data_IF_094201870932
#
_entry.id   IF_094201870932
#
_cell.length_a   1.000
_cell.length_b   1.000
_cell.length_c   1.000
_cell.angle_alpha   90.00
_cell.angle_beta   90.00
_cell.angle_gamma   90.00
#
_symmetry.space_group_name_H-M   'P 1'
#
loop_
_entity.id
_entity.type
_entity.pdbx_description
1 polymer ?
#
# COMPACT_ATOMS: atom_id res chain seq x y z
N UNK A 1 -51.78 30.77 -81.02
CA UNK A 1 -50.24 29.87 -80.40
C UNK A 1 -49.87 29.96 -79.22
N UNK A 2 -49.61 28.27 -79.49
CA UNK A 2 -49.61 27.43 -78.65
C UNK A 2 -49.64 26.98 -76.65
N UNK A 3 -50.23 26.12 -77.02
CA UNK A 3 -50.06 25.06 -76.05
C UNK A 3 -50.21 25.45 -74.62
N UNK A 4 -52.07 24.19 -74.28
CA UNK A 4 -51.74 23.07 -73.38
C UNK A 4 -52.16 23.58 -71.56
N UNK A 5 -53.10 23.07 -71.36
CA UNK A 5 -53.59 22.08 -70.33
C UNK A 5 -53.10 22.10 -68.93
N UNK A 6 -53.56 21.88 -67.84
CA UNK A 6 -54.68 20.68 -67.92
C UNK A 6 -55.28 21.24 -66.47
N UNK A 7 -56.93 20.71 -66.21
CA UNK A 7 -57.47 20.25 -65.52
C UNK A 7 -56.64 21.02 -63.91
N UNK A 8 -57.78 22.11 -63.17
CA UNK A 8 -58.55 21.46 -62.07
C UNK A 8 -58.77 19.74 -61.56
N UNK A 9 -59.13 19.91 -60.31
CA UNK A 9 -59.48 18.63 -58.85
C UNK A 9 -58.25 18.30 -59.02
N UNK A 10 -58.04 18.59 -57.22
CA UNK A 10 -57.93 17.16 -56.47
C UNK A 10 -58.29 17.99 -54.90
N UNK A 11 -59.43 18.68 -54.59
CA UNK A 11 -59.78 18.67 -53.28
C UNK A 11 -59.76 17.17 -53.08
N UNK A 12 -59.34 16.49 -51.57
CA UNK A 12 -59.77 15.45 -50.84
C UNK A 12 -58.11 14.65 -50.90
N UNK A 13 -57.28 14.95 -49.91
CA UNK A 13 -57.26 14.34 -48.69
C UNK A 13 -56.54 14.53 -47.09
N UNK A 14 -57.31 14.36 -46.24
CA UNK A 14 -56.70 14.63 -45.00
C UNK A 14 -55.65 13.48 -44.25
N UNK A 15 -54.75 13.44 -44.74
CA UNK A 15 -53.28 11.98 -44.29
C UNK A 15 -52.59 12.84 -43.56
N UNK A 16 -52.43 13.88 -42.78
CA UNK A 16 -51.25 14.50 -42.27
C UNK A 16 -51.02 14.37 -40.24
N UNK A 17 -51.95 13.59 -40.05
CA UNK A 17 -52.27 13.47 -38.38
C UNK A 17 -51.89 12.18 -37.65
N UNK A 18 -51.70 10.99 -38.29
CA UNK A 18 -51.39 9.71 -37.63
C UNK A 18 -49.90 9.19 -37.63
N UNK A 19 -49.15 9.75 -38.54
CA UNK A 19 -47.40 9.16 -38.30
C UNK A 19 -46.71 9.88 -37.22
N UNK A 20 -47.13 11.51 -37.29
CA UNK A 20 -45.61 12.13 -36.08
C UNK A 20 -46.03 11.89 -34.80
N UNK A 21 -47.34 10.63 -34.51
CA UNK A 21 -47.32 10.78 -32.59
C UNK A 21 -46.41 8.96 -32.52
N UNK A 22 -46.18 8.33 -33.60
CA UNK A 22 -45.45 6.94 -33.43
C UNK A 22 -44.10 7.03 -33.22
N UNK A 23 -43.38 8.45 -33.29
CA UNK A 23 -41.90 8.32 -33.29
C UNK A 23 -41.17 9.00 -31.96
N UNK A 24 -42.76 9.35 -31.67
CA UNK A 24 -41.84 10.60 -30.39
C UNK A 24 -42.12 9.06 -29.19
N UNK A 25 -43.01 8.52 -28.89
CA UNK A 25 -43.38 7.58 -27.69
C UNK A 25 -41.67 5.67 -28.04
N UNK A 26 -41.19 6.33 -28.45
CA UNK A 26 -39.81 5.42 -28.52
C UNK A 26 -38.28 6.23 -28.16
N UNK A 27 -37.94 7.36 -28.31
CA UNK A 27 -37.75 8.30 -27.16
C UNK A 27 -37.32 8.52 -26.08
N UNK A 28 -38.51 7.94 -25.17
CA UNK A 28 -38.73 7.79 -24.08
C UNK A 28 -39.08 6.65 -22.91
N UNK A 29 -38.13 5.77 -23.55
CA UNK A 29 -37.23 4.52 -22.80
C UNK A 29 -35.65 4.22 -22.49
N UNK A 30 -35.19 5.31 -23.20
CA UNK A 30 -33.67 5.45 -23.13
C UNK A 30 -33.03 6.63 -21.58
N UNK A 31 -33.82 6.76 -20.92
CA UNK A 31 -33.46 7.83 -20.11
C UNK A 31 -33.51 7.84 -18.14
N UNK A 32 -33.97 6.21 -18.00
CA UNK A 32 -34.34 5.74 -16.51
C UNK A 32 -33.34 5.06 -15.89
N UNK A 33 -31.72 4.62 -16.78
CA UNK A 33 -30.80 4.04 -15.73
C UNK A 33 -29.60 4.52 -15.35
N UNK A 34 -29.37 5.68 -15.14
CA UNK A 34 -28.35 6.88 -15.01
C UNK A 34 -28.32 7.65 -13.62
N UNK A 35 -29.10 6.73 -12.59
CA UNK A 35 -28.60 7.53 -11.30
C UNK A 35 -28.34 6.66 -10.20
N UNK A 36 -27.45 5.41 -9.87
CA UNK A 36 -27.01 4.57 -8.65
C UNK A 36 -25.91 4.28 -8.96
N UNK A 37 -24.69 5.37 -8.87
CA UNK A 37 -23.20 5.00 -8.95
C UNK A 37 -22.61 6.08 -8.52
N UNK A 38 -23.45 6.09 -6.88
CA UNK A 38 -23.05 7.39 -6.34
C UNK A 38 -22.03 6.42 -4.61
N UNK A 39 -21.09 7.06 -4.14
CA UNK A 39 -20.30 6.34 -2.86
C UNK A 39 -19.38 5.31 -3.07
N UNK A 40 -18.02 5.80 -3.31
CA UNK A 40 -17.19 5.17 -2.49
C UNK A 40 -15.88 5.69 -3.52
N UNK A 41 -15.13 6.79 -3.16
CA UNK A 41 -13.93 6.63 -3.73
C UNK A 41 -13.37 8.43 -3.58
N UNK A 42 -13.90 9.01 -2.10
CA UNK A 42 -12.94 9.98 -2.21
C UNK A 42 -12.43 9.94 -0.31
N UNK A 43 -11.61 9.52 -0.34
CA UNK A 43 -10.66 8.85 0.82
C UNK A 43 -9.07 8.86 0.13
N UNK A 44 -8.77 10.34 -0.54
CA UNK A 44 -7.23 10.70 -0.53
C UNK A 44 -7.13 10.82 0.99
N UNK A 45 -6.92 9.79 1.75
CA UNK A 45 -6.27 10.50 2.67
C UNK A 45 -4.60 9.97 2.66
N UNK A 46 -4.00 10.65 3.28
CA UNK A 46 -2.48 10.91 3.32
C UNK A 46 -2.03 9.38 3.43
N UNK A 47 -2.50 8.19 3.04
CA UNK A 47 -2.02 6.76 3.56
C UNK A 47 -0.83 6.18 3.26
N UNK A 48 0.31 5.83 3.70
CA UNK A 48 1.39 6.15 3.23
C UNK A 48 1.39 4.76 1.84
N UNK A 49 2.27 4.68 1.19
CA UNK A 49 1.90 3.52 0.65
C UNK A 49 2.64 2.23 1.04
N UNK A 50 1.60 0.96 0.70
CA UNK A 50 1.79 -0.36 1.35
C UNK A 50 1.77 -1.48 0.18
N UNK A 51 2.21 -1.66 -0.46
CA UNK A 51 1.82 -2.67 -2.31
C UNK A 51 1.74 -3.57 -1.90
N UNK A 52 2.36 -4.01 -0.75
CA UNK A 52 1.44 -5.67 -0.29
C UNK A 52 0.91 -5.86 0.48
N UNK A 53 1.04 -4.38 1.59
CA UNK A 53 0.05 -5.14 2.31
C UNK A 53 0.78 -5.18 3.85
N UNK A 54 2.11 -5.19 3.61
CA UNK A 54 2.47 -5.57 4.78
C UNK A 54 1.73 -5.21 6.07
N UNK A 55 1.73 -4.06 6.75
CA UNK A 55 1.22 -3.91 7.73
C UNK A 55 0.32 -4.24 8.24
N UNK A 56 -1.15 -4.15 7.67
CA UNK A 56 -1.84 -5.10 7.52
C UNK A 56 -1.89 -6.59 7.78
N UNK A 57 -0.91 -7.00 7.14
CA UNK A 57 -0.59 -8.54 7.55
C UNK A 57 -0.18 -8.78 8.87
N UNK A 58 0.74 -8.23 8.84
CA UNK A 58 1.54 -8.28 10.44
C UNK A 58 0.20 -7.68 11.63
N UNK A 59 0.08 -6.63 11.37
CA UNK A 59 -1.40 -6.63 12.33
C UNK A 59 -1.75 -7.72 13.17
N UNK A 60 -2.45 -8.28 14.30
CA UNK A 60 -2.60 -9.26 14.62
C UNK A 60 -2.48 -10.34 14.11
N UNK A 61 -1.08 -10.55 13.33
CA UNK A 61 -0.75 -11.88 12.70
C UNK A 61 0.54 -12.22 12.65
N UNK A 62 2.02 -12.06 11.99
CA UNK A 62 3.05 -12.39 12.12
C UNK A 62 4.41 -11.29 11.45
N UNK A 63 5.15 -11.27 12.61
CA UNK A 63 5.72 -10.26 11.76
C UNK A 63 7.08 -11.40 11.62
N UNK A 64 7.69 -11.54 10.76
CA UNK A 64 8.69 -12.28 9.63
C UNK A 64 9.66 -11.49 9.95
N UNK A 65 10.68 -11.77 11.01
CA UNK A 65 11.99 -10.76 11.60
C UNK A 65 13.29 -11.54 11.27
N UNK A 66 14.16 -10.95 10.21
CA UNK A 66 15.75 -11.16 9.71
C UNK A 66 16.70 -11.02 10.87
N UNK A 67 17.82 -11.87 11.46
CA UNK A 67 17.98 -11.35 12.75
C UNK A 67 19.89 -11.90 11.84
N UNK A 68 20.58 -10.84 11.85
CA UNK A 68 21.65 -11.15 12.11
C UNK A 68 22.52 -10.81 12.95
N UNK A 69 23.57 -11.91 13.68
CA UNK A 69 24.47 -11.65 14.97
C UNK A 69 25.78 -10.66 15.01
N UNK A 70 25.03 -9.85 15.74
CA UNK A 70 26.20 -8.43 15.92
C UNK A 70 26.10 -7.68 17.16
N UNK A 71 26.87 -7.82 18.20
CA UNK A 71 26.74 -7.64 19.67
C UNK A 71 27.03 -6.34 19.83
N UNK A 72 26.66 -5.33 20.79
CA UNK A 72 25.39 -5.65 21.54
C UNK A 72 23.97 -5.41 20.94
N UNK A 73 23.82 -5.42 19.97
CA UNK A 73 22.81 -5.08 18.80
C UNK A 73 21.36 -6.38 19.05
N UNK A 74 22.41 -7.63 17.98
CA UNK A 74 21.59 -8.80 17.91
C UNK A 74 22.96 -9.66 18.71
N UNK A 75 22.22 -10.60 19.72
CA UNK A 75 22.96 -11.93 20.28
C UNK A 75 22.48 -13.40 19.84
N UNK A 76 22.79 -14.28 19.28
CA UNK A 76 21.88 -15.68 19.22
C UNK A 76 22.87 -16.66 19.84
N UNK A 77 21.97 -17.27 21.13
CA UNK A 77 22.81 -18.48 21.64
C UNK A 77 22.71 -19.26 21.15
N UNK A 78 23.90 -20.24 21.59
CA UNK A 78 23.75 -21.50 21.66
C UNK A 78 22.32 -22.53 21.29
N UNK A 79 21.57 -22.13 22.32
CA UNK A 79 19.95 -22.61 22.00
C UNK A 79 19.29 -22.13 21.81
N UNK A 80 19.52 -21.17 20.74
CA UNK A 80 18.55 -20.71 19.83
C UNK A 80 17.50 -19.08 20.37
N UNK A 81 17.87 -19.06 20.97
CA UNK A 81 17.19 -17.58 21.82
C UNK A 81 18.23 -16.24 21.52
N UNK A 82 17.07 -15.44 21.31
CA UNK A 82 17.87 -13.78 20.59
C UNK A 82 17.85 -13.13 21.87
N UNK A 83 18.63 -11.99 21.89
CA UNK A 83 18.85 -10.65 22.69
C UNK A 83 19.80 -9.90 21.58
N UNK A 84 19.69 -8.79 23.28
CA UNK A 84 19.98 -7.30 22.63
C UNK A 84 19.15 -6.46 22.17
N UNK A 85 19.90 -5.10 21.86
CA UNK A 85 18.55 -3.82 22.12
C UNK A 85 18.13 -3.85 21.14
N UNK A 86 17.91 -4.37 19.50
CA UNK A 86 17.37 -4.49 18.51
C UNK A 86 16.16 -5.78 18.72
N UNK A 87 16.72 -6.58 19.34
CA UNK A 87 15.96 -7.68 19.34
C UNK A 87 14.72 -7.28 20.84
N UNK A 88 14.86 -6.56 21.68
CA UNK A 88 14.09 -5.77 22.83
C UNK A 88 12.94 -5.09 22.28
N UNK A 89 13.70 -4.26 20.96
CA UNK A 89 12.87 -3.15 20.33
C UNK A 89 11.90 -3.93 19.40
N UNK A 90 12.01 -4.91 18.24
CA UNK A 90 11.55 -5.71 17.76
C UNK A 90 10.52 -6.42 19.01
N UNK A 91 10.74 -6.74 20.00
CA UNK A 91 9.50 -7.67 20.40
C UNK A 91 8.68 -6.67 21.02
N UNK A 92 8.60 -4.88 21.54
CA UNK A 92 7.89 -4.72 21.69
C UNK A 92 7.07 -3.93 20.76
N UNK A 93 7.41 -3.40 19.29
CA UNK A 93 6.67 -3.19 18.28
C UNK A 93 6.12 -4.52 17.64
N UNK A 94 6.63 -5.59 18.05
CA UNK A 94 5.79 -6.75 17.72
C UNK A 94 4.16 -6.73 18.56
N UNK A 95 4.53 -6.78 19.99
CA UNK A 95 3.82 -6.16 20.75
C UNK A 95 2.20 -5.03 20.72
N UNK A 96 3.29 -4.27 20.18
CA UNK A 96 2.49 -2.98 19.96
C UNK A 96 1.68 -3.39 19.19
N UNK A 97 2.22 -3.87 17.85
CA UNK A 97 1.22 -4.26 17.01
C UNK A 97 -0.06 -5.44 16.91
N UNK A 98 0.24 -6.10 18.09
CA UNK A 98 -0.23 -7.46 18.56
C UNK A 98 0.23 -8.59 17.69
N UNK A 99 1.04 -8.71 17.05
CA UNK A 99 1.87 -9.54 16.36
C UNK A 99 2.62 -10.51 17.45
N UNK A 100 2.73 -12.27 16.56
CA UNK A 100 3.79 -13.22 17.13
C UNK A 100 4.76 -12.95 16.00
N UNK A 101 6.43 -13.62 16.65
CA UNK A 101 7.54 -13.08 16.18
C UNK A 101 7.50 -14.68 15.34
N UNK A 102 8.16 -14.44 14.14
CA UNK A 102 8.83 -15.62 13.32
C UNK A 102 10.70 -14.52 12.80
N UNK A 103 11.54 -16.07 13.57
CA UNK A 103 12.52 -15.51 13.29
C UNK A 103 13.45 -16.45 11.91
N UNK A 104 14.05 -15.34 11.19
CA UNK A 104 14.65 -16.03 10.22
C UNK A 104 16.52 -15.34 10.76
N UNK A 105 17.51 -16.29 11.01
CA UNK A 105 18.76 -15.98 10.81
C UNK A 105 19.52 -16.25 9.94
N UNK A 106 20.21 -15.15 9.69
CA UNK A 106 21.20 -15.45 8.60
C UNK A 106 22.11 -14.33 8.40
N UNK A 107 23.09 -14.08 7.49
CA UNK A 107 24.42 -12.71 7.32
C UNK A 107 23.29 -11.23 6.81
N UNK A 108 23.61 -10.82 7.30
CA UNK A 108 22.89 -9.39 6.10
C UNK A 108 22.57 -9.27 4.85
N UNK A 109 23.78 -10.27 3.99
CA UNK A 109 23.89 -10.34 2.80
C UNK A 109 22.81 -11.41 2.45
N UNK A 110 22.57 -12.09 2.93
CA UNK A 110 21.04 -12.87 2.53
C UNK A 110 20.15 -12.62 2.80
N UNK A 111 19.94 -11.38 4.35
CA UNK A 111 18.66 -11.09 4.39
C UNK A 111 18.16 -10.24 3.14
N UNK A 112 19.21 -9.37 3.08
CA UNK A 112 19.26 -8.25 2.05
C UNK A 112 18.57 -9.00 0.91
N UNK A 113 18.57 -10.19 0.04
CA UNK A 113 18.08 -10.69 -0.64
C UNK A 113 16.65 -11.10 -0.14
N UNK A 114 16.15 -11.74 0.72
CA UNK A 114 14.89 -12.22 1.61
C UNK A 114 14.03 -11.01 1.66
N UNK A 115 14.55 -9.65 2.10
CA UNK A 115 13.53 -8.72 2.03
C UNK A 115 13.55 -8.09 0.74
N UNK A 116 14.27 -8.29 -0.25
CA UNK A 116 13.86 -8.29 -1.52
C UNK A 116 12.69 -8.63 -2.05
N UNK A 117 12.87 -10.35 -1.84
CA UNK A 117 11.70 -11.13 -2.09
C UNK A 117 10.46 -11.21 -1.21
N UNK A 118 10.34 -10.37 -0.22
CA UNK A 118 9.43 -10.30 0.43
C UNK A 118 9.52 -11.80 1.61
N UNK A 119 10.57 -12.12 1.66
CA UNK A 119 10.32 -13.25 2.51
C UNK A 119 10.98 -13.24 3.82
N UNK A 120 11.03 -11.62 4.48
CA UNK A 120 11.12 -11.08 5.85
C UNK A 120 10.66 -9.70 5.87
N UNK A 121 10.25 -8.78 6.75
CA UNK A 121 9.36 -7.78 6.92
C UNK A 121 10.34 -7.05 7.80
N UNK A 122 11.38 -7.22 8.39
CA UNK A 122 12.08 -6.81 9.05
C UNK A 122 13.37 -6.78 9.46
N UNK A 123 14.44 -6.68 9.10
CA UNK A 123 15.89 -6.98 9.37
C UNK A 123 16.56 -5.91 10.17
N UNK A 124 17.02 -6.65 11.19
CA UNK A 124 18.19 -6.27 12.81
C UNK A 124 19.05 -6.99 12.53
N UNK A 125 20.54 -6.35 13.07
CA UNK A 125 21.73 -6.53 13.24
C UNK A 125 22.87 -5.67 12.73
N UNK A 126 22.32 -4.65 13.80
CA UNK A 126 23.31 -3.06 14.03
C UNK A 126 23.73 -2.95 12.74
N UNK A 127 22.50 -2.51 11.77
CA UNK A 127 22.84 -1.55 10.58
C UNK A 127 22.62 -0.48 10.42
N UNK A 128 23.59 0.32 9.37
CA UNK A 128 23.85 1.90 9.76
C UNK A 128 23.18 2.64 8.48
N UNK A 129 23.03 3.66 8.52
CA UNK A 129 22.82 4.62 7.62
C UNK A 129 23.87 4.39 6.35
N UNK A 130 25.28 4.32 6.88
CA UNK A 130 26.00 4.02 5.81
C UNK A 130 25.69 2.23 4.58
N UNK A 131 24.73 1.69 5.23
CA UNK A 131 24.92 0.28 4.81
C UNK A 131 24.54 0.07 3.47
N UNK A 132 25.49 -0.68 2.58
CA UNK A 132 25.19 -1.15 1.12
C UNK A 132 24.17 -1.45 0.78
N UNK A 133 23.49 -1.77 1.51
CA UNK A 133 21.86 -2.85 1.47
C UNK A 133 20.75 -1.76 1.27
N UNK A 134 21.19 -0.49 1.25
CA UNK A 134 19.94 0.73 0.86
C UNK A 134 19.21 0.81 -0.72
N UNK A 135 20.16 -0.43 -1.24
CA UNK A 135 19.32 -0.44 -2.94
C UNK A 135 18.49 -2.15 -2.66
N UNK A 136 18.62 -2.50 -1.81
CA UNK A 136 17.38 -3.70 -1.60
C UNK A 136 16.47 -3.83 -0.64
N UNK A 137 16.57 -2.81 0.48
CA UNK A 137 15.85 -2.65 1.77
C UNK A 137 15.68 -0.68 1.86
N UNK A 138 14.30 -0.57 2.33
CA UNK A 138 14.42 0.60 2.88
C UNK A 138 14.98 0.78 3.81
N UNK A 139 15.44 2.29 4.37
CA UNK A 139 15.83 2.15 5.80
C UNK A 139 14.81 2.88 7.01
N UNK A 140 15.16 2.51 7.95
CA UNK A 140 14.47 3.60 9.01
C UNK A 140 14.71 4.97 8.86
N UNK A 141 14.57 5.96 9.29
CA UNK A 141 15.08 7.07 9.93
C UNK A 141 15.87 6.64 11.13
N UNK A 142 17.40 7.07 11.38
CA UNK A 142 17.90 6.14 12.68
C UNK A 142 17.32 6.69 13.98
N UNK A 143 17.22 5.28 14.58
CA UNK A 143 16.67 5.05 16.36
C UNK A 143 17.63 5.27 16.69
N UNK A 144 19.50 5.35 16.96
CA UNK A 144 19.92 5.85 17.78
C UNK A 144 21.72 5.99 17.00
N UNK A 145 22.08 6.79 17.52
CA UNK A 145 23.67 7.19 17.35
C UNK A 145 24.53 6.61 18.61
N UNK A 146 25.22 5.89 17.84
CA UNK A 146 26.34 5.22 18.46
C UNK A 146 27.37 5.44 18.21
N UNK A 147 29.00 6.28 18.86
CA UNK A 147 30.31 6.38 18.13
C UNK A 147 30.13 6.92 16.79
N UNK A 148 29.16 7.61 16.79
CA UNK A 148 29.02 8.67 15.34
C UNK A 148 28.36 7.74 14.51
N UNK A 149 28.41 6.43 14.61
CA UNK A 149 27.37 5.69 13.78
C UNK A 149 25.95 5.88 13.85
N UNK A 150 25.06 6.22 12.74
CA UNK A 150 23.45 5.98 13.22
C UNK A 150 22.93 4.78 12.68
N UNK A 151 21.95 3.94 13.71
CA UNK A 151 21.82 2.90 13.80
C UNK A 151 20.29 2.60 13.15
N UNK A 152 19.70 1.94 12.03
CA UNK A 152 18.80 1.39 11.50
C UNK A 152 18.02 0.41 11.56
N UNK A 153 17.21 0.27 10.96
CA UNK A 153 16.22 -0.96 10.68
C UNK A 153 15.95 -1.12 9.12
N UNK A 154 16.24 -2.70 8.45
CA UNK A 154 15.75 -2.76 7.21
C UNK A 154 14.10 -3.13 6.68
N UNK A 155 13.49 -2.61 5.98
CA UNK A 155 12.11 -2.96 5.50
C UNK A 155 12.04 -2.86 4.31
N UNK A 156 11.06 -3.85 3.49
CA UNK A 156 11.09 -3.98 2.56
C UNK A 156 10.84 -2.72 1.55
N UNK A 157 11.31 -2.42 0.07
CA UNK A 157 11.21 -1.30 -0.49
C UNK A 157 9.64 -1.18 -0.85
N UNK A 158 8.69 -0.09 -0.83
CA UNK A 158 7.90 0.03 -1.03
C UNK A 158 6.42 -0.25 -0.22
N UNK A 159 6.88 -0.38 1.04
CA UNK A 159 6.13 -1.18 2.53
C UNK A 159 5.92 0.39 3.28
N UNK A 160 5.64 1.10 2.61
CA UNK A 160 5.88 2.91 3.51
C UNK A 160 4.71 3.36 4.75
N UNK A 161 3.64 2.28 4.75
CA UNK A 161 3.00 2.10 5.67
C UNK A 161 3.73 1.50 7.08
N UNK A 162 3.88 0.30 6.85
CA UNK A 162 4.79 -0.37 7.64
C UNK A 162 6.07 0.29 8.30
N UNK A 163 6.76 0.74 7.39
CA UNK A 163 8.23 1.73 7.28
C UNK A 163 7.45 2.94 8.27
N UNK A 164 6.83 3.52 8.46
CA UNK A 164 6.11 4.54 8.88
C UNK A 164 5.65 4.50 10.22
N UNK A 165 5.04 3.28 10.47
CA UNK A 165 4.79 3.06 11.95
C UNK A 165 5.82 2.11 12.85
N UNK A 166 6.62 1.19 12.18
CA UNK A 166 8.32 1.00 12.87
C UNK A 166 8.49 2.29 13.37
N UNK A 167 8.91 3.35 12.85
CA UNK A 167 9.50 4.68 13.49
C UNK A 167 9.13 5.43 14.05
N UNK A 168 7.79 5.08 13.92
CA UNK A 168 6.79 5.37 14.97
C UNK A 168 6.97 5.21 16.35
N UNK A 169 6.92 3.53 15.87
CA UNK A 169 6.92 3.22 17.24
C UNK A 169 8.44 3.20 18.16
N UNK A 170 9.32 3.57 17.31
CA UNK A 170 10.88 3.60 17.33
C UNK A 170 11.04 5.23 18.20
N UNK A 171 10.31 5.98 17.62
CA UNK A 171 10.61 7.60 17.91
C UNK A 171 9.58 7.66 19.37
N UNK A 172 8.98 6.65 19.77
CA UNK A 172 8.13 6.60 21.07
C UNK A 172 8.69 6.01 22.10
N UNK A 173 9.54 4.78 21.57
CA UNK A 173 10.01 4.20 22.91
C UNK A 173 11.46 4.69 23.26
N UNK A 174 12.42 5.20 22.04
CA UNK A 174 13.70 5.80 22.79
C UNK A 174 13.07 7.15 22.69
N UNK A 175 12.18 8.26 22.39
CA UNK A 175 12.39 9.78 22.34
C UNK A 175 12.93 10.05 21.60
N UNK A 176 12.46 11.27 20.61
CA UNK A 176 12.67 11.84 19.14
C UNK A 176 14.43 12.37 19.89
N UNK A 177 15.99 11.76 19.25
CA UNK A 177 17.10 12.21 19.17
C UNK A 177 17.12 13.07 18.17
N UNK A 178 17.18 15.00 18.74
CA UNK A 178 16.88 15.64 17.46
C UNK A 178 18.47 15.72 17.41
#
# INVERSE_FOLDING_TARGET
MLFSALSSLLSCWPMLGRMTRLLLVKAALLGAATVLLSSCSTISANIPADSAGTLSRVEDGTLVVGVSEHPPWTEVSDQGEYSGSEVDLIRGFAEHVNAEIEWQQGPESVLAERIKNSEVDVVIGGLTDSSPWSSHMALTRPYAEIDGEKMVMGTPLGENAFLVELERYLAEELGETQ
#
